data_IF_792782020469
#
_entry.id   IF_792782020469
#
_cell.length_a   1.000
_cell.length_b   1.000
_cell.length_c   1.000
_cell.angle_alpha   90.00
_cell.angle_beta   90.00
_cell.angle_gamma   90.00
#
_symmetry.space_group_name_H-M   'P 1'
#
loop_
_entity.id
_entity.type
_entity.pdbx_description
1 polymer ?
#
# COMPACT_ATOMS: atom_id res chain seq x y z
N UNK A 1 6.02 0.00 14.29
CA UNK A 1 6.63 1.72 14.23
C UNK A 1 5.27 1.86 12.89
N UNK A 2 4.64 2.67 13.11
CA UNK A 2 3.33 3.21 12.00
C UNK A 2 3.84 3.30 10.68
N UNK A 3 3.16 3.10 9.36
CA UNK A 3 3.66 3.23 8.28
C UNK A 3 3.17 4.86 8.05
N UNK A 4 4.31 5.50 7.64
CA UNK A 4 4.69 6.94 7.11
C UNK A 4 3.88 7.06 5.98
N UNK A 5 3.17 8.18 5.18
CA UNK A 5 2.27 8.58 4.56
C UNK A 5 2.92 9.83 3.70
N UNK A 6 2.57 9.77 2.11
CA UNK A 6 3.09 10.82 1.19
C UNK A 6 1.30 11.23 0.88
N UNK A 7 1.04 12.42 0.88
CA UNK A 7 0.01 13.07 0.11
C UNK A 7 0.90 13.83 -1.33
N UNK A 8 -0.20 13.50 -2.45
CA UNK A 8 0.25 14.00 -3.73
C UNK A 8 -1.43 14.26 -4.50
N UNK A 9 -1.31 15.77 -4.69
CA UNK A 9 -2.12 16.48 -5.18
C UNK A 9 -2.25 17.77 -5.76
N UNK A 10 -3.33 18.41 -6.36
CA UNK A 10 -2.79 19.66 -7.18
C UNK A 10 -2.39 21.05 -6.33
N UNK A 11 -1.40 21.68 -6.41
CA UNK A 11 -1.01 23.34 -6.28
C UNK A 11 -2.35 23.84 -5.89
N UNK A 12 -3.70 23.75 -6.83
CA UNK A 12 -4.62 24.46 -6.45
C UNK A 12 -5.43 23.97 -5.27
N UNK A 13 -5.68 22.78 -4.95
CA UNK A 13 -5.87 22.41 -3.52
C UNK A 13 -5.03 22.61 -2.23
N UNK A 14 -3.93 23.35 -2.58
CA UNK A 14 -3.17 23.48 -1.45
C UNK A 14 -3.62 23.38 0.37
N UNK A 15 -4.73 24.14 0.19
CA UNK A 15 -5.60 24.54 1.48
C UNK A 15 -6.05 23.30 2.25
N UNK A 16 -6.41 22.70 1.67
CA UNK A 16 -7.29 21.10 1.94
C UNK A 16 -6.53 20.29 2.38
N UNK A 17 -5.71 19.97 1.38
CA UNK A 17 -4.11 19.00 1.14
C UNK A 17 -3.19 19.62 2.65
N UNK A 18 -3.25 20.70 2.72
CA UNK A 18 -2.04 21.40 3.78
C UNK A 18 -2.64 20.90 5.53
N UNK A 19 -4.47 21.06 5.60
CA UNK A 19 -5.11 21.07 6.55
C UNK A 19 -5.19 19.13 6.71
N UNK A 20 -5.22 18.71 5.61
CA UNK A 20 -5.32 17.13 5.60
C UNK A 20 -3.89 16.59 6.45
N UNK A 21 -2.64 16.91 5.61
CA UNK A 21 -1.53 16.72 6.15
C UNK A 21 -1.67 17.10 7.79
N UNK A 22 -1.83 18.29 7.86
CA UNK A 22 -1.71 18.91 9.51
C UNK A 22 -2.71 17.86 10.42
N UNK A 23 -3.64 17.45 9.91
CA UNK A 23 -4.52 16.37 10.72
C UNK A 23 -4.05 14.64 10.78
N UNK A 24 -3.04 14.68 9.82
CA UNK A 24 -2.54 13.00 9.65
C UNK A 24 -0.80 13.15 10.81
N UNK A 25 -0.91 15.02 11.13
CA UNK A 25 0.62 15.03 12.00
C UNK A 25 0.21 14.85 13.24
N UNK A 26 -1.26 15.55 13.56
CA UNK A 26 -1.46 15.61 14.71
C UNK A 26 -2.06 14.17 15.48
N UNK A 27 -2.24 13.45 14.20
CA UNK A 27 -2.35 11.91 15.14
C UNK A 27 -1.13 11.08 15.18
N UNK A 28 0.17 11.73 15.09
CA UNK A 28 1.17 10.94 15.28
C UNK A 28 1.97 10.54 13.92
N UNK A 29 0.97 10.77 12.73
CA UNK A 29 1.45 9.72 11.65
C UNK A 29 3.07 10.83 10.97
N UNK A 30 3.48 9.94 10.81
CA UNK A 30 4.97 10.99 10.39
C UNK A 30 4.19 10.94 8.75
N UNK A 31 4.09 12.21 8.01
CA UNK A 31 3.20 12.17 6.62
C UNK A 31 4.13 13.28 6.46
N UNK A 32 4.37 13.40 4.91
CA UNK A 32 4.85 14.04 3.75
C UNK A 32 4.05 14.29 2.67
N UNK A 33 4.56 16.00 1.89
CA UNK A 33 3.86 16.83 1.31
C UNK A 33 4.31 17.31 0.59
N UNK A 34 3.59 17.44 -1.03
CA UNK A 34 4.13 18.54 -1.58
C UNK A 34 4.03 19.82 -1.12
N UNK A 35 5.79 20.35 -1.60
CA UNK A 35 6.01 22.02 -1.27
C UNK A 35 5.79 22.94 -2.34
N UNK A 36 4.73 23.44 -1.94
CA UNK A 36 3.89 25.04 -2.56
C UNK A 36 4.54 25.83 -1.93
N UNK A 37 5.14 26.35 -0.79
CA UNK A 37 5.76 27.05 0.06
C UNK A 37 6.21 27.89 -0.78
N UNK A 38 6.51 29.31 -1.19
CA UNK A 38 7.80 30.51 -1.70
C UNK A 38 7.14 30.54 -3.32
N UNK A 39 5.89 30.23 -3.41
CA UNK A 39 5.50 30.19 -4.75
C UNK A 39 4.63 31.30 -4.86
N UNK A 40 4.73 32.15 -6.29
CA UNK A 40 4.22 33.03 -6.33
C UNK A 40 2.31 32.73 -6.17
N UNK A 41 1.52 33.62 -5.70
CA UNK A 41 0.60 33.31 -5.33
C UNK A 41 -0.73 33.64 -6.41
N UNK A 42 -0.53 34.14 -7.41
CA UNK A 42 -0.88 34.38 -8.83
C UNK A 42 -1.03 33.08 -9.53
N UNK A 43 0.08 32.17 -9.84
CA UNK A 43 0.14 30.85 -9.84
C UNK A 43 -0.58 29.99 -9.75
N UNK A 44 -1.60 30.07 -8.49
CA UNK A 44 -1.88 29.22 -7.72
C UNK A 44 -3.15 28.50 -8.24
N UNK A 45 -3.58 29.20 -9.06
CA UNK A 45 -5.13 29.38 -9.67
C UNK A 45 -5.36 29.23 -10.75
N UNK A 46 -3.85 28.77 -12.12
CA UNK A 46 -3.87 28.88 -12.79
C UNK A 46 -3.58 27.33 -13.52
N UNK A 47 -4.15 26.76 -14.27
CA UNK A 47 -4.09 25.52 -15.22
C UNK A 47 -2.20 25.67 -15.41
N UNK A 48 -1.79 23.95 -15.09
CA UNK A 48 -0.64 24.02 -15.93
C UNK A 48 -0.12 24.77 -17.30
N UNK A 49 -0.83 24.26 -17.99
CA UNK A 49 -0.31 25.32 -19.32
C UNK A 49 -0.31 26.28 -19.48
N UNK A 50 -0.92 27.39 -18.57
CA UNK A 50 -0.55 28.62 -18.42
C UNK A 50 0.53 28.73 -17.43
N UNK A 51 0.71 28.03 -16.01
CA UNK A 51 1.46 28.01 -15.49
C UNK A 51 3.20 27.83 -16.19
N UNK A 52 3.14 27.39 -16.42
CA UNK A 52 4.52 26.93 -17.86
C UNK A 52 5.13 27.88 -18.80
N UNK A 53 4.01 29.26 -19.12
CA UNK A 53 4.61 30.07 -19.33
C UNK A 53 5.32 30.92 -18.60
N UNK A 54 5.05 31.19 -17.32
CA UNK A 54 6.30 31.53 -15.97
C UNK A 54 7.33 31.28 -16.37
N UNK A 55 8.38 31.88 -16.83
CA UNK A 55 9.90 31.32 -17.07
C UNK A 55 10.31 31.19 -15.60
N UNK A 56 10.10 31.76 -14.52
CA UNK A 56 10.87 31.01 -13.59
C UNK A 56 9.93 29.85 -12.50
N UNK A 57 8.60 29.63 -13.02
CA UNK A 57 8.16 28.75 -12.87
C UNK A 57 8.22 27.57 -13.24
N UNK A 58 8.96 27.68 -14.99
CA UNK A 58 9.40 26.39 -15.70
C UNK A 58 10.77 26.09 -15.20
N UNK A 59 11.84 27.08 -14.81
CA UNK A 59 13.13 27.05 -14.28
C UNK A 59 13.31 25.80 -13.53
N UNK A 60 12.18 26.02 -11.95
CA UNK A 60 12.25 25.15 -11.11
C UNK A 60 11.18 24.09 -11.18
N UNK A 61 10.55 23.73 -11.78
CA UNK A 61 9.73 22.75 -11.97
C UNK A 61 9.86 21.93 -11.50
N UNK A 62 10.99 21.07 -12.76
CA UNK A 62 12.02 19.60 -12.79
C UNK A 62 12.31 19.39 -10.98
N UNK A 63 13.34 20.93 -10.51
CA UNK A 63 13.59 20.32 -8.95
C UNK A 63 12.25 19.80 -8.07
N UNK A 64 11.01 20.81 -8.22
CA UNK A 64 10.12 20.34 -7.21
C UNK A 64 9.72 18.98 -7.76
N UNK A 65 9.31 18.22 -8.87
CA UNK A 65 9.30 17.41 -9.25
C UNK A 65 9.79 16.31 -8.82
N UNK A 66 11.06 16.36 -8.89
CA UNK A 66 11.70 15.39 -8.61
C UNK A 66 11.96 14.91 -6.79
N UNK A 67 12.03 16.12 -6.30
CA UNK A 67 11.95 16.69 -4.89
C UNK A 67 10.61 15.67 -4.19
N UNK A 68 9.52 15.50 -5.22
CA UNK A 68 8.45 15.18 -4.48
C UNK A 68 8.61 13.73 -4.66
N UNK A 69 8.69 13.67 -5.96
CA UNK A 69 9.34 11.66 -6.34
C UNK A 69 9.83 11.27 -5.56
N UNK A 70 10.99 11.52 -4.82
CA UNK A 70 11.76 11.26 -3.78
C UNK A 70 11.22 11.23 -2.22
N UNK A 71 10.24 12.01 -1.94
CA UNK A 71 9.53 11.72 -0.90
C UNK A 71 8.19 10.72 -1.13
N UNK A 72 8.16 10.03 -2.37
CA UNK A 72 7.23 8.89 -2.79
C UNK A 72 7.94 7.85 -2.33
N UNK A 73 9.24 7.83 -3.11
CA UNK A 73 10.12 6.92 -2.87
C UNK A 73 9.63 7.02 -1.08
N UNK A 74 10.69 7.42 -0.39
CA UNK A 74 10.74 7.44 0.90
C UNK A 74 9.45 7.00 1.92
N UNK A 75 8.27 7.08 1.82
CA UNK A 75 7.18 6.86 2.38
C UNK A 75 6.89 5.32 1.90
N UNK A 76 5.96 5.04 2.91
CA UNK A 76 5.43 3.90 2.69
C UNK A 76 4.12 3.68 2.45
N UNK A 77 3.41 4.64 2.34
CA UNK A 77 2.24 4.73 1.75
C UNK A 77 1.98 6.05 0.82
N UNK A 78 0.96 5.89 -0.19
CA UNK A 78 0.54 6.99 -1.28
C UNK A 78 -0.58 7.39 -1.24
N UNK A 79 -0.76 8.80 -0.44
CA UNK A 79 -2.14 9.32 -0.78
C UNK A 79 -2.68 9.81 -1.77
N UNK A 80 -3.29 10.35 -2.55
CA UNK A 80 -3.70 10.69 -3.75
C UNK A 80 -4.95 11.95 -3.18
N UNK A 81 -4.96 13.10 -3.02
CA UNK A 81 -5.67 14.27 -2.27
C UNK A 81 -6.30 14.78 -3.24
N UNK A 82 -7.43 14.07 -4.48
CA UNK A 82 -7.72 14.26 -5.57
C UNK A 82 -9.29 15.19 -5.04
N UNK A 83 -9.39 15.83 -4.29
CA UNK A 83 -10.79 17.00 -4.02
C UNK A 83 -11.33 17.20 -5.29
N UNK A 84 -12.13 17.53 -5.21
CA UNK A 84 -13.32 17.91 -6.23
C UNK A 84 -13.14 17.09 -7.58
N UNK A 85 -12.53 15.59 -7.41
CA UNK A 85 -12.23 15.00 -8.43
C UNK A 85 -10.92 15.40 -9.43
N UNK A 86 -9.98 16.35 -9.08
CA UNK A 86 -9.33 16.69 -9.49
C UNK A 86 -7.92 15.51 -9.45
N UNK A 87 -7.77 14.81 -10.93
CA UNK A 87 -6.35 14.04 -11.07
C UNK A 87 -6.05 14.53 -11.97
N UNK A 88 -5.12 15.70 -12.39
CA UNK A 88 -4.34 16.14 -13.29
C UNK A 88 -2.87 15.22 -13.55
N UNK A 89 -2.14 15.35 -15.02
CA UNK A 89 -0.97 15.27 -15.77
C UNK A 89 0.09 14.71 -14.30
N UNK A 90 0.41 15.76 -13.64
CA UNK A 90 1.49 15.38 -12.38
C UNK A 90 0.98 14.22 -11.21
N UNK A 91 -0.39 14.82 -10.85
CA UNK A 91 -0.83 13.58 -9.64
C UNK A 91 -0.82 12.34 -10.51
N UNK A 92 -1.48 11.62 -12.14
CA UNK A 92 -1.23 10.53 -12.38
C UNK A 92 0.28 9.58 -12.48
N UNK A 93 1.13 10.79 -13.06
CA UNK A 93 2.85 10.40 -12.67
C UNK A 93 3.17 10.07 -11.48
N UNK A 94 2.83 11.14 -10.42
CA UNK A 94 2.68 10.64 -8.94
C UNK A 94 2.19 9.19 -8.62
N UNK A 95 0.95 8.88 -8.79
CA UNK A 95 0.19 7.73 -8.55
C UNK A 95 1.10 6.67 -9.03
N UNK A 96 1.19 6.73 -10.68
CA UNK A 96 2.57 5.63 -11.10
C UNK A 96 3.39 5.44 -11.12
N UNK A 97 4.19 6.39 -10.69
CA UNK A 97 5.50 6.03 -10.34
C UNK A 97 5.00 5.60 -8.54
N UNK A 98 4.23 5.88 -7.39
CA UNK A 98 4.02 4.89 -6.34
C UNK A 98 3.50 3.46 -6.64
N UNK A 99 2.72 3.52 -8.01
CA UNK A 99 2.01 2.24 -8.26
C UNK A 99 3.32 1.43 -8.11
N UNK A 100 4.16 2.03 -9.55
CA UNK A 100 5.93 0.74 -9.98
C UNK A 100 6.37 0.79 -8.53
N UNK A 101 6.07 1.09 -7.73
CA UNK A 101 7.21 1.14 -6.44
C UNK A 101 7.01 -0.06 -5.70
N UNK A 102 5.67 -0.41 -5.71
CA UNK A 102 4.48 -1.50 -5.02
C UNK A 102 3.97 -1.14 -3.53
N UNK A 103 3.80 0.46 -3.64
CA UNK A 103 3.45 0.94 -2.42
C UNK A 103 2.09 0.91 -2.44
N UNK A 104 0.84 0.85 -1.40
CA UNK A 104 -0.45 0.90 -1.13
C UNK A 104 -0.75 2.08 -1.65
N UNK A 105 -1.80 2.71 -2.04
CA UNK A 105 -2.44 3.57 -2.80
C UNK A 105 -3.80 3.79 -2.24
N UNK A 106 -4.39 4.56 -1.66
CA UNK A 106 -5.19 5.63 -1.24
C UNK A 106 -5.83 6.88 -1.94
N UNK A 107 -7.26 6.88 -1.83
CA UNK A 107 -7.45 8.90 -2.41
C UNK A 107 -8.76 9.37 -1.41
N UNK A 108 -8.58 10.24 -1.69
CA UNK A 108 -9.56 11.07 -1.19
C UNK A 108 -11.26 10.64 -1.65
N UNK A 109 -11.18 10.56 -3.12
CA UNK A 109 -12.28 10.49 -3.69
C UNK A 109 -12.62 9.46 -4.39
N UNK A 110 -13.09 8.83 -5.25
CA UNK A 110 -13.14 7.42 -6.62
C UNK A 110 -12.25 8.10 -7.18
N UNK A 111 -11.06 7.36 -8.06
CA UNK A 111 -9.86 7.52 -9.33
C UNK A 111 -10.85 6.62 -10.47
N UNK A 112 -10.74 7.41 -11.78
CA UNK A 112 -10.61 6.60 -13.15
C UNK A 112 -11.09 5.16 -12.86
N UNK A 113 -11.87 4.54 -13.59
CA UNK A 113 -11.64 3.20 -13.31
C UNK A 113 -10.01 1.85 -13.29
N UNK A 114 -9.56 2.30 -14.42
CA UNK A 114 -8.29 2.09 -14.58
C UNK A 114 -7.49 2.29 -13.60
N UNK A 115 -7.63 3.28 -12.93
CA UNK A 115 -6.60 3.48 -11.78
C UNK A 115 -7.41 2.88 -10.07
N UNK A 116 -8.68 2.91 -10.57
CA UNK A 116 -8.97 2.48 -9.22
C UNK A 116 -8.96 1.32 -8.65
N UNK A 117 -8.42 0.41 -10.01
CA UNK A 117 -7.90 -1.24 -9.43
C UNK A 117 -6.55 -0.94 -8.29
N UNK A 118 -6.05 -0.20 -8.30
CA UNK A 118 -4.62 -0.34 -7.85
C UNK A 118 -5.25 0.79 -6.10
N UNK A 119 -6.59 1.37 -6.16
CA UNK A 119 -6.33 2.03 -4.84
C UNK A 119 -7.11 1.13 -3.92
N UNK A 120 -6.52 0.95 -2.50
CA UNK A 120 -6.40 0.09 -1.30
C UNK A 120 -8.07 0.06 -0.99
N UNK A 121 -8.47 1.48 -0.66
CA UNK A 121 -9.74 2.58 -0.07
C UNK A 121 -9.88 3.78 -0.58
N UNK A 122 -11.20 4.17 -0.97
CA UNK A 122 -11.32 5.90 -0.62
C UNK A 122 -11.33 6.00 0.86
N UNK A 123 -10.93 7.15 1.13
CA UNK A 123 -10.53 7.66 2.39
C UNK A 123 -10.97 9.34 2.60
N UNK A 124 -12.27 9.66 3.20
CA UNK A 124 -12.58 10.88 3.48
C UNK A 124 -11.69 11.57 4.57
N UNK A 125 -11.48 11.14 5.42
CA UNK A 125 -11.00 11.76 6.82
C UNK A 125 -9.42 11.11 6.95
N UNK A 126 -8.55 11.97 7.49
CA UNK A 126 -7.50 11.42 8.24
C UNK A 126 -7.04 10.02 8.62
N UNK A 127 -8.20 10.19 10.21
CA UNK A 127 -8.45 9.20 10.85
C UNK A 127 -8.48 8.41 10.73
N UNK A 128 -9.41 7.98 8.87
CA UNK A 128 -9.51 6.54 8.28
C UNK A 128 -8.65 5.67 7.89
N UNK A 129 -7.30 6.50 7.55
CA UNK A 129 -6.35 5.91 7.24
C UNK A 129 -5.56 5.16 8.43
N UNK A 130 -5.35 4.97 9.36
CA UNK A 130 -5.08 4.32 10.74
C UNK A 130 -4.93 3.12 10.52
N UNK A 131 -6.51 2.04 10.51
CA UNK A 131 -6.34 0.96 10.22
C UNK A 131 -5.34 0.31 9.39
N UNK A 132 -4.82 0.98 8.44
CA UNK A 132 -4.10 1.12 6.98
C UNK A 132 -2.61 0.95 6.85
N UNK A 133 -2.35 1.71 8.25
CA UNK A 133 -0.64 1.60 8.55
C UNK A 133 0.07 0.95 9.40
N UNK A 134 -0.62 0.07 9.64
CA UNK A 134 -0.13 -1.19 10.12
C UNK A 134 0.55 -2.25 9.34
N UNK A 135 1.14 -3.73 9.85
CA UNK A 135 1.51 -4.25 9.45
C UNK A 135 1.28 -5.44 8.00
N UNK A 136 1.39 -5.42 6.75
CA UNK A 136 0.61 -5.93 5.86
C UNK A 136 1.08 -7.51 5.65
N UNK A 137 -0.04 -8.24 5.94
CA UNK A 137 -0.60 -9.46 5.49
C UNK A 137 -1.07 -10.19 4.39
N UNK A 138 -0.45 -10.47 3.29
CA UNK A 138 -1.09 -11.29 2.13
C UNK A 138 -1.29 -12.60 2.73
N UNK A 139 -2.45 -13.06 2.51
CA UNK A 139 -2.93 -14.31 2.85
C UNK A 139 -3.28 -14.75 1.12
N UNK A 140 -2.39 -15.95 1.21
CA UNK A 140 -2.98 -16.51 0.05
C UNK A 140 -3.63 -18.04 0.20
N UNK A 141 -4.44 -18.29 -0.61
CA UNK A 141 -5.93 -19.25 -0.71
C UNK A 141 -6.43 -19.52 -1.72
N UNK A 142 -6.81 -20.36 -1.96
CA UNK A 142 -8.34 -20.48 -3.42
C UNK A 142 -9.23 -20.17 -3.20
N UNK A 143 -9.75 -19.52 -4.11
CA UNK A 143 -10.81 -18.68 -4.49
C UNK A 143 -12.30 -18.99 -3.38
N UNK A 144 -12.32 -20.45 -3.33
CA UNK A 144 -13.46 -21.52 -2.83
C UNK A 144 -13.54 -21.51 -1.34
N UNK A 145 -12.34 -21.02 -0.63
CA UNK A 145 -12.22 -20.39 0.65
C UNK A 145 -12.22 -19.08 1.00
N UNK A 146 -13.34 -18.63 0.72
CA UNK A 146 -13.40 -16.82 0.86
C UNK A 146 -13.97 -16.35 2.31
N UNK A 147 -14.93 -17.63 2.73
CA UNK A 147 -15.57 -17.32 3.86
C UNK A 147 -14.31 -17.24 5.41
N UNK A 148 -13.28 -18.62 5.23
CA UNK A 148 -12.48 -19.03 5.82
C UNK A 148 -11.38 -18.16 6.16
N UNK A 149 -11.23 -17.40 5.09
CA UNK A 149 -10.32 -16.24 4.60
C UNK A 149 -10.71 -14.82 5.39
N UNK A 150 -11.81 -14.87 5.30
CA UNK A 150 -12.58 -13.22 5.60
C UNK A 150 -12.26 -13.46 7.16
N UNK A 151 -12.74 -14.35 7.93
CA UNK A 151 -12.38 -14.73 9.22
C UNK A 151 -11.14 -14.62 10.12
N UNK A 152 -10.10 -15.46 9.50
CA UNK A 152 -8.96 -14.80 9.42
C UNK A 152 -7.82 -13.26 9.16
N UNK A 153 -8.65 -12.57 8.22
CA UNK A 153 -8.80 -11.09 7.96
C UNK A 153 -9.14 -10.43 9.22
N UNK A 154 -10.60 -10.89 9.53
CA UNK A 154 -10.99 -9.80 10.80
C UNK A 154 -10.27 -9.98 12.12
N UNK A 155 -9.95 -11.26 12.49
CA UNK A 155 -9.03 -11.75 13.54
C UNK A 155 -7.65 -11.08 13.63
N UNK A 156 -6.60 -10.77 12.13
CA UNK A 156 -5.60 -10.00 12.50
C UNK A 156 -5.96 -8.35 12.49
N UNK A 157 -7.09 -8.03 11.95
CA UNK A 157 -7.51 -6.55 11.87
C UNK A 157 -7.75 -6.29 13.42
N UNK A 158 -7.90 -7.01 14.03
CA UNK A 158 -8.30 -6.09 15.97
C UNK A 158 -7.25 -6.62 15.95
N UNK A 159 -6.06 -7.41 15.60
CA UNK A 159 -4.61 -7.27 16.15
C UNK A 159 -4.04 -5.89 15.86
N UNK A 160 -4.70 -5.00 14.74
CA UNK A 160 -3.55 -3.74 13.97
C UNK A 160 -3.21 -4.78 12.77
N UNK A 161 -2.96 -5.46 12.58
CA UNK A 161 -2.23 -6.12 11.24
C UNK A 161 -3.58 -5.48 9.81
N UNK A 162 -2.84 -5.40 8.66
CA UNK A 162 -3.56 -5.17 7.36
C UNK A 162 -3.65 -6.46 6.59
N UNK A 163 -4.24 -7.42 6.87
CA UNK A 163 -4.54 -8.51 6.12
C UNK A 163 -5.23 -8.39 4.45
N UNK A 164 -4.30 -8.71 3.81
CA UNK A 164 -4.48 -8.26 1.72
C UNK A 164 -5.14 -10.03 1.63
N UNK A 165 -6.46 -10.63 1.44
CA UNK A 165 -6.79 -11.40 0.86
C UNK A 165 -6.45 -11.64 -0.36
N UNK A 166 -5.53 -12.54 -1.22
CA UNK A 166 -5.49 -12.76 -2.55
C UNK A 166 -5.62 -14.22 -2.79
N UNK A 167 -6.46 -14.39 -4.19
CA UNK A 167 -7.23 -15.36 -4.51
C UNK A 167 -6.72 -15.81 -6.03
N UNK A 168 -5.89 -14.40 -6.58
CA UNK A 168 -6.06 -14.74 -8.09
C UNK A 168 -4.16 -14.41 -8.48
N UNK A 169 -3.94 -14.09 -9.78
CA UNK A 169 -2.96 -13.53 -10.19
C UNK A 169 -3.28 -12.11 -11.39
N UNK A 170 -4.26 -11.73 -10.63
CA UNK A 170 -4.87 -10.15 -11.29
C UNK A 170 -3.66 -9.29 -11.56
N UNK A 171 -3.67 -8.15 -12.04
CA UNK A 171 -2.71 -7.10 -12.03
C UNK A 171 -2.70 -6.44 -10.57
N UNK A 172 -4.37 -6.42 -9.88
CA UNK A 172 -4.31 -5.53 -8.65
C UNK A 172 -3.30 -7.11 -7.73
N UNK A 173 -3.74 -8.34 -7.50
CA UNK A 173 -3.37 -9.25 -6.65
C UNK A 173 -1.99 -9.03 -6.73
N UNK A 174 -1.29 -9.33 -7.88
CA UNK A 174 0.15 -9.10 -8.29
C UNK A 174 0.63 -7.76 -7.64
N UNK A 175 -0.18 -6.64 -8.07
CA UNK A 175 0.64 -5.28 -7.00
C UNK A 175 0.69 -5.21 -5.55
N UNK A 176 -0.47 -6.19 -5.12
CA UNK A 176 -0.48 -6.26 -3.37
C UNK A 176 0.42 -7.62 -3.08
N UNK A 177 1.16 -8.13 -4.12
CA UNK A 177 2.02 -9.18 -3.21
C UNK A 177 3.10 -8.20 -3.31
N UNK A 178 3.40 -6.65 -3.96
CA UNK A 178 4.29 -6.16 -3.89
C UNK A 178 4.21 -5.28 -2.45
N UNK A 179 3.44 -5.04 -1.82
CA UNK A 179 2.63 -4.13 -0.96
C UNK A 179 2.76 -4.99 0.62
N UNK A 180 2.56 -6.64 0.40
CA UNK A 180 2.96 -7.28 1.75
C UNK A 180 4.58 -7.05 2.50
N UNK A 181 4.19 -7.10 3.65
CA UNK A 181 5.65 -7.13 4.85
C UNK A 181 5.79 -8.53 4.91
N UNK A 182 4.45 -9.62 4.43
CA UNK A 182 5.00 -11.23 5.29
C UNK A 182 3.53 -11.74 4.19
N UNK A 183 3.79 -12.81 3.50
CA UNK A 183 3.09 -14.08 3.02
C UNK A 183 2.48 -15.09 3.99
N UNK A 184 1.16 -15.35 4.10
CA UNK A 184 0.57 -16.53 4.69
C UNK A 184 -0.25 -17.42 3.55
N UNK A 185 0.44 -18.51 3.16
CA UNK A 185 -0.39 -19.21 2.77
C UNK A 185 -0.93 -20.18 3.25
N UNK A 186 -3.02 -19.85 3.19
CA UNK A 186 -3.90 -20.55 3.92
C UNK A 186 -4.11 -21.80 3.05
N UNK A 187 -3.73 -22.97 3.46
CA UNK A 187 -4.03 -24.29 2.88
C UNK A 187 -4.80 -25.24 3.87
N UNK A 188 -5.58 -25.63 4.52
CA UNK A 188 -5.77 -26.83 5.34
C UNK A 188 -6.15 -28.22 4.85
N UNK A 189 -6.07 -28.38 3.26
CA UNK A 189 -6.40 -29.48 2.90
C UNK A 189 -4.48 -30.11 2.82
N UNK A 190 -3.54 -29.12 2.87
CA UNK A 190 -2.36 -29.77 2.49
C UNK A 190 -2.11 -30.31 1.24
N UNK A 191 -3.02 -29.41 0.09
CA UNK A 191 -2.55 -29.46 -1.01
C UNK A 191 -2.74 -28.56 -1.60
N UNK A 192 -1.68 -27.93 -2.36
CA UNK A 192 -1.58 -26.78 -3.57
C UNK A 192 -1.77 -27.26 -4.86
N UNK A 193 -2.67 -26.26 -4.78
CA UNK A 193 -3.25 -26.19 -6.48
C UNK A 193 -2.28 -25.42 -6.98
N UNK A 194 -2.75 -25.23 -8.36
CA UNK A 194 -1.39 -24.47 -9.26
C UNK A 194 -1.68 -22.89 -9.45
N UNK A 195 -2.72 -22.93 -9.27
CA UNK A 195 -2.75 -21.08 -8.28
C UNK A 195 -2.60 -20.50 -7.53
N UNK A 196 -2.58 -21.20 -6.53
CA UNK A 196 -1.47 -21.12 -5.31
C UNK A 196 -0.56 -21.52 -5.19
N UNK A 197 0.49 -22.30 -6.17
CA UNK A 197 1.90 -22.08 -6.62
C UNK A 197 2.10 -21.10 -7.11
N UNK A 198 1.35 -20.47 -8.23
CA UNK A 198 1.61 -19.47 -9.27
C UNK A 198 1.65 -18.24 -7.95
N UNK A 199 0.59 -18.09 -7.00
CA UNK A 199 0.51 -17.07 -5.90
C UNK A 199 2.09 -17.26 -4.99
N UNK A 200 1.99 -18.26 -4.63
CA UNK A 200 3.66 -18.84 -3.96
C UNK A 200 4.47 -17.84 -4.49
N UNK A 201 5.12 -18.46 -6.28
CA UNK A 201 5.83 -18.12 -6.76
C UNK A 201 6.18 -16.54 -6.65
N UNK A 202 5.36 -15.97 -6.55
CA UNK A 202 5.28 -14.25 -7.00
C UNK A 202 5.48 -13.85 -5.23
N UNK A 203 4.94 -14.20 -4.56
CA UNK A 203 5.43 -14.06 -3.05
C UNK A 203 6.84 -14.40 -2.63
N UNK A 204 7.47 -15.41 -3.10
CA UNK A 204 9.22 -15.78 -2.98
C UNK A 204 9.51 -14.65 -4.16
N UNK A 205 8.88 -14.22 -5.00
CA UNK A 205 10.11 -12.91 -5.63
C UNK A 205 10.19 -11.93 -5.26
N UNK A 206 9.22 -11.63 -4.30
CA UNK A 206 9.51 -10.37 -3.15
C UNK A 206 10.41 -10.95 -1.95
N UNK A 207 10.70 -12.17 -1.62
CA UNK A 207 12.32 -12.57 -0.89
C UNK A 207 11.44 -11.96 1.16
N UNK A 208 10.18 -12.19 0.88
CA UNK A 208 9.99 -11.47 2.17
C UNK A 208 9.27 -13.22 3.21
N UNK A 209 9.26 -13.10 4.18
CA UNK A 209 9.05 -14.22 5.13
C UNK A 209 7.10 -15.11 4.52
N UNK A 210 7.17 -16.61 4.19
CA UNK A 210 6.10 -16.95 4.10
C UNK A 210 5.52 -18.19 4.93
N UNK A 211 4.95 -17.43 5.46
CA UNK A 211 4.44 -18.87 6.67
C UNK A 211 3.22 -19.74 5.93
N UNK A 212 2.62 -20.59 6.45
CA UNK A 212 2.01 -21.67 6.14
C UNK A 212 0.91 -22.14 6.98
N UNK A 213 -0.05 -22.36 6.73
CA UNK A 213 -0.99 -23.47 7.46
C UNK A 213 -0.53 -24.50 7.65
N UNK A 214 -0.01 -25.52 6.77
CA UNK A 214 0.83 -26.82 7.12
C UNK A 214 1.57 -26.73 5.38
N UNK A 215 2.46 -28.11 5.38
CA UNK A 215 2.83 -28.30 4.11
C UNK A 215 2.10 -29.02 3.30
N UNK A 216 2.97 -29.42 2.05
CA UNK A 216 2.26 -29.95 1.21
C UNK A 216 3.05 -31.40 0.94
N UNK A 217 2.40 -32.12 1.20
CA UNK A 217 3.36 -33.79 1.22
C UNK A 217 3.96 -34.10 0.11
N UNK A 218 3.29 -33.32 -0.98
CA UNK A 218 4.11 -34.07 -2.15
C UNK A 218 4.89 -33.19 -3.37
N UNK A 219 4.56 -31.54 -2.84
CA UNK A 219 5.29 -30.55 -3.26
C UNK A 219 6.03 -29.68 -2.36
N UNK A 220 7.65 -30.90 -2.21
CA UNK A 220 8.60 -30.52 -1.39
C UNK A 220 9.10 -28.81 -1.91
N UNK A 221 9.29 -29.09 -3.34
CA UNK A 221 10.27 -27.53 -3.22
C UNK A 221 9.28 -26.32 -3.03
N UNK A 222 7.55 -26.36 -2.95
CA UNK A 222 7.15 -25.49 -2.44
C UNK A 222 6.84 -25.17 -0.67
N UNK A 223 7.62 -26.14 0.15
CA UNK A 223 7.42 -26.54 1.44
C UNK A 223 9.28 -26.02 1.47
N UNK A 224 9.75 -25.51 0.61
CA UNK A 224 11.31 -25.19 0.96
C UNK A 224 11.35 -23.57 0.88
N UNK A 225 10.36 -22.80 0.68
CA UNK A 225 9.96 -21.03 0.84
C UNK A 225 9.52 -21.38 1.76
N UNK A 226 8.75 -21.99 2.65
CA UNK A 226 8.00 -21.70 4.25
C UNK A 226 9.20 -21.40 5.27
N UNK A 227 8.84 -20.24 6.16
CA UNK A 227 8.85 -20.69 7.59
C UNK A 227 8.74 -22.14 8.19
N UNK A 228 9.86 -22.48 9.07
CA UNK A 228 9.76 -24.04 9.87
C UNK A 228 8.45 -24.39 10.65
N UNK A 229 8.20 -22.87 11.33
CA UNK A 229 6.78 -22.91 12.07
C UNK A 229 5.44 -23.11 11.55
N UNK A 230 4.86 -24.02 11.68
CA UNK A 230 3.42 -24.29 10.84
C UNK A 230 2.69 -23.18 11.87
N UNK A 231 1.59 -22.26 11.04
CA UNK A 231 0.60 -21.33 11.53
C UNK A 231 -1.31 -21.75 11.20
N UNK A 232 -1.91 -22.82 12.16
CA UNK A 232 -2.94 -22.95 11.78
C UNK A 232 -4.20 -21.78 12.97
N UNK A 233 -3.72 -20.96 13.37
CA UNK A 233 -4.70 -19.93 14.01
C UNK A 233 -3.94 -18.61 13.78
N UNK A 234 -4.89 -17.45 13.68
CA UNK A 234 -4.15 -15.93 13.10
C UNK A 234 -3.38 -15.25 15.24
N UNK A 235 -3.89 -16.07 16.01
CA UNK A 235 -3.36 -15.25 16.79
C UNK A 235 -1.60 -16.33 17.13
N UNK A 236 -1.71 -17.46 16.59
CA UNK A 236 -0.28 -18.11 16.20
C UNK A 236 0.66 -17.25 15.17
N UNK A 237 -0.04 -16.26 14.07
CA UNK A 237 0.58 -15.92 13.38
C UNK A 237 1.38 -14.27 13.78
N UNK A 238 0.56 -13.77 14.42
CA UNK A 238 1.13 -12.70 15.15
C UNK A 238 1.60 -12.31 16.38
N UNK A 239 1.18 -13.41 17.42
CA UNK A 239 3.04 -14.03 18.21
C UNK A 239 3.87 -14.18 17.57
N UNK A 240 4.05 -14.84 16.54
CA UNK A 240 5.36 -15.15 15.80
C UNK A 240 6.40 -13.96 14.94
N UNK A 241 5.03 -12.93 14.88
CA UNK A 241 5.21 -11.55 13.81
C UNK A 241 6.03 -10.20 15.22
N UNK A 242 5.45 -10.60 16.57
CA UNK A 242 5.47 -9.30 17.10
C UNK A 242 5.93 -10.02 18.71
N UNK A 243 5.98 -11.19 19.09
CA UNK A 243 6.49 -11.66 20.44
C UNK A 243 7.97 -12.30 20.26
N UNK A 244 8.12 -12.71 18.79
CA UNK A 244 9.64 -13.39 19.11
C UNK A 244 10.73 -12.61 18.74
N UNK A 245 10.33 -11.29 18.59
CA UNK A 245 11.67 -10.27 18.03
C UNK A 245 13.05 -10.33 19.62
N UNK A 246 12.74 -11.15 20.10
CA UNK A 246 13.45 -11.37 21.05
C UNK A 246 14.80 -12.40 20.93
N UNK A 247 14.39 -13.11 19.95
CA UNK A 247 15.32 -14.62 19.90
C UNK A 247 15.30 -14.97 18.90
N UNK A 248 16.71 -15.05 18.33
CA UNK A 248 17.50 -15.30 17.32
C UNK A 248 17.49 -16.48 16.10
N UNK A 249 17.47 -16.11 15.14
CA UNK A 249 17.92 -17.20 13.76
C UNK A 249 18.29 -18.50 14.02
#
# INVERSE_FOLDING_TARGET
MKRSVVLCGSQQKKEGLYKFYDDLTALGIAALKPDFEGRDPRLHLLEESERIKDPIYRQHLESFVRAHLERIRGADVCFIYNQDGKFGVNTRLEFDYARRLGKPIFSLLPLPAYQQEYVEAVVEEPKHLLPWLGEYIAILSAPHRVNEVSEWQEALRIKGLVPLAIYDTSPRSLHRLSTADVFYVYNPESKLHEDLVALLGGAVAHGRPVYAYDEDPVEVCCNSFFHPRRVRKPDDLFALLHLNGNGTV
#
